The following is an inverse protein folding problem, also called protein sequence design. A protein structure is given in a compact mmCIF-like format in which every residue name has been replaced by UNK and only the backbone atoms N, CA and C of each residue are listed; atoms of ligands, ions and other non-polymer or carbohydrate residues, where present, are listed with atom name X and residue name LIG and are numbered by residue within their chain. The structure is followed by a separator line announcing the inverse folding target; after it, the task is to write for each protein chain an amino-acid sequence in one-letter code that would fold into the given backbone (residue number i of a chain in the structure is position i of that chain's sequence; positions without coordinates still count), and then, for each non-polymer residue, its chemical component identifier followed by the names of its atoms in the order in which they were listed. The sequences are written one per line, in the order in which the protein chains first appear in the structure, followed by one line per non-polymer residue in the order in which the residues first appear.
data_IF_518054430096
#
_entry.id   IF_518054430096
#
_cell.length_a   1.000
_cell.length_b   1.000
_cell.length_c   1.000
_cell.angle_alpha   90.00
_cell.angle_beta   90.00
_cell.angle_gamma   90.00
#
_symmetry.space_group_name_H-M   'P 1'
#
loop_
_entity.id
_entity.type
_entity.pdbx_description
1 polymer ?
#
# COMPACT_ATOMS: atom_id res chain seq x y z
N UNK A 1 8.20 -38.86 19.22
CA UNK A 1 8.20 -37.56 18.90
C UNK A 1 9.59 -36.80 18.87
N UNK A 2 10.17 -36.78 17.62
CA UNK A 2 11.62 -36.33 17.56
C UNK A 2 11.38 -34.79 17.43
N UNK A 3 12.64 -34.14 18.05
CA UNK A 3 12.57 -32.62 18.29
C UNK A 3 13.00 -32.60 16.85
N UNK A 4 11.74 -31.30 16.05
CA UNK A 4 12.62 -30.98 15.13
C UNK A 4 13.44 -29.51 15.32
N UNK A 5 15.05 -29.82 14.47
CA UNK A 5 15.70 -29.07 14.84
C UNK A 5 15.34 -27.56 13.57
N UNK A 6 15.65 -26.41 14.21
CA UNK A 6 15.62 -25.52 13.20
C UNK A 6 16.88 -24.98 12.89
N UNK A 7 17.43 -24.80 11.46
CA UNK A 7 18.75 -23.76 11.23
C UNK A 7 18.02 -22.39 10.58
N UNK A 8 19.52 -21.80 10.61
CA UNK A 8 19.23 -20.33 10.15
C UNK A 8 20.67 -20.07 9.70
N UNK A 9 20.58 -19.42 8.29
CA UNK A 9 21.71 -18.90 7.75
C UNK A 9 22.10 -17.21 7.62
N UNK A 10 22.77 -17.16 7.99
CA UNK A 10 23.00 -15.45 7.75
C UNK A 10 24.12 -15.29 6.94
N UNK A 11 24.46 -13.82 6.72
CA UNK A 11 25.87 -13.26 5.69
C UNK A 11 26.39 -12.25 6.77
N UNK A 12 25.95 -12.26 8.20
CA UNK A 12 26.36 -11.43 9.47
C UNK A 12 28.24 -11.94 9.50
N UNK A 13 28.73 -10.84 9.89
CA UNK A 13 30.42 -11.48 10.36
C UNK A 13 30.16 -12.31 11.59
N UNK A 14 31.51 -13.13 11.47
CA UNK A 14 31.69 -14.26 12.72
C UNK A 14 31.55 -13.59 13.78
N UNK A 15 31.89 -12.23 13.62
CA UNK A 15 32.14 -11.67 15.43
C UNK A 15 30.64 -11.43 15.76
N UNK A 16 29.54 -11.41 15.19
CA UNK A 16 28.58 -10.83 15.84
C UNK A 16 27.91 -12.21 16.41
N UNK A 17 27.50 -11.38 17.58
CA UNK A 17 27.11 -12.09 18.96
C UNK A 17 25.87 -13.23 18.81
N UNK A 18 25.57 -14.26 19.28
CA UNK A 18 24.56 -15.24 19.00
C UNK A 18 23.27 -14.48 20.04
N UNK A 19 23.18 -13.76 20.38
CA UNK A 19 22.18 -12.95 21.20
C UNK A 19 21.35 -12.02 20.27
N UNK A 20 22.04 -11.22 19.56
CA UNK A 20 21.71 -10.93 18.26
C UNK A 20 20.88 -11.13 17.07
N UNK A 21 21.23 -12.33 16.76
CA UNK A 21 20.47 -13.55 16.02
C UNK A 21 18.95 -13.84 16.82
N UNK A 22 19.07 -14.20 17.86
CA UNK A 22 17.93 -14.81 18.72
C UNK A 22 17.44 -13.44 18.61
N UNK A 23 17.32 -12.17 19.11
CA UNK A 23 16.72 -10.93 19.11
C UNK A 23 16.15 -10.92 17.56
N UNK A 24 16.53 -10.76 16.59
CA UNK A 24 16.31 -10.68 15.24
C UNK A 24 15.14 -11.90 14.83
N UNK A 25 15.61 -12.75 14.84
CA UNK A 25 14.99 -14.00 15.26
C UNK A 25 13.38 -13.83 15.47
N UNK A 26 13.44 -13.15 17.01
CA UNK A 26 12.22 -12.50 17.66
C UNK A 26 11.10 -11.51 16.58
N UNK A 27 11.94 -10.73 16.08
CA UNK A 27 11.58 -9.77 15.24
C UNK A 27 11.02 -9.71 13.91
N UNK A 28 11.26 -11.02 13.38
CA UNK A 28 10.63 -11.35 12.23
C UNK A 28 8.99 -11.56 12.35
N UNK A 29 8.55 -11.78 14.17
CA UNK A 29 6.92 -11.79 13.68
C UNK A 29 6.42 -10.71 14.07
N UNK A 30 7.23 -9.80 14.49
CA UNK A 30 6.76 -8.11 14.82
C UNK A 30 6.46 -7.73 12.78
N UNK A 31 7.52 -8.28 12.32
CA UNK A 31 7.48 -7.49 10.52
C UNK A 31 6.47 -8.21 10.28
N UNK A 32 5.84 -9.59 9.97
CA UNK A 32 5.49 -10.27 9.64
C UNK A 32 3.71 -9.91 10.17
N UNK A 33 2.90 -9.60 11.14
CA UNK A 33 2.43 -8.68 11.59
C UNK A 33 1.90 -7.46 11.27
N UNK A 34 3.19 -6.63 11.14
CA UNK A 34 3.03 -5.43 10.23
C UNK A 34 2.64 -5.64 8.81
N UNK A 35 2.94 -6.52 8.08
CA UNK A 35 2.30 -7.10 6.60
C UNK A 35 1.38 -7.28 6.38
N UNK A 36 1.04 -7.98 7.39
CA UNK A 36 -0.63 -8.50 7.56
C UNK A 36 -1.49 -7.72 7.66
N UNK A 37 -1.19 -6.91 8.67
CA UNK A 37 -2.31 -5.34 9.03
C UNK A 37 -1.77 -4.55 8.21
N UNK A 38 -1.47 -4.43 7.04
CA UNK A 38 -1.08 -3.38 6.07
C UNK A 38 -1.80 -3.87 4.37
N UNK A 39 -1.92 -5.23 5.07
CA UNK A 39 -2.75 -6.12 3.52
C UNK A 39 -4.12 -5.50 3.84
N UNK A 40 -4.72 -6.15 4.98
CA UNK A 40 -5.95 -5.44 5.49
C UNK A 40 -6.64 -4.40 5.61
N UNK A 41 -5.29 -3.20 6.05
CA UNK A 41 -6.06 -2.22 6.80
C UNK A 41 -5.32 -0.87 5.86
N UNK A 42 -4.48 -1.19 5.26
CA UNK A 42 -3.89 -0.22 4.54
C UNK A 42 -3.76 -0.01 2.98
N UNK A 43 -4.96 -1.21 2.58
CA UNK A 43 -4.98 -1.36 0.83
C UNK A 43 -4.30 -1.77 0.32
N UNK A 44 -3.16 -2.62 0.82
CA UNK A 44 -1.89 -3.77 0.34
C UNK A 44 -2.32 -4.56 -0.51
N UNK A 45 -3.56 -5.63 0.16
CA UNK A 45 -4.16 -6.48 -0.98
C UNK A 45 -4.79 -6.20 -2.13
N UNK A 46 -5.43 -4.72 -1.73
CA UNK A 46 -6.64 -4.21 -2.91
C UNK A 46 -5.84 -3.99 -4.34
N UNK A 47 -4.75 -3.76 -4.36
CA UNK A 47 -3.91 -3.27 -5.31
C UNK A 47 -3.73 -4.02 -6.67
N UNK A 48 -4.99 -3.24 -7.76
CA UNK A 48 -5.01 -4.04 -8.77
C UNK A 48 -3.96 -3.78 -10.19
N UNK A 49 -2.78 -3.13 -9.68
CA UNK A 49 -2.19 -1.79 -10.94
C UNK A 49 -0.73 -3.35 -11.17
N UNK A 50 -0.36 -3.79 -12.48
CA UNK A 50 0.41 -4.53 -13.05
C UNK A 50 1.50 -4.19 -13.38
N UNK A 51 1.77 -2.98 -13.29
CA UNK A 51 3.55 -2.32 -13.29
C UNK A 51 4.15 -2.21 -12.46
N UNK A 52 5.16 -2.46 -12.55
CA UNK A 52 6.54 -2.20 -11.36
C UNK A 52 6.74 -1.58 -10.92
N UNK A 53 6.66 -0.04 -11.32
CA UNK A 53 7.17 0.97 -11.28
C UNK A 53 5.35 1.47 -10.18
N UNK A 54 4.42 1.58 -10.76
CA UNK A 54 3.16 1.33 -9.36
C UNK A 54 3.36 0.56 -8.10
N UNK A 55 4.04 -0.54 -8.57
CA UNK A 55 3.95 -1.34 -6.84
C UNK A 55 4.82 -0.47 -6.25
N UNK A 56 5.89 -0.39 -6.71
CA UNK A 56 7.08 0.06 -5.51
C UNK A 56 6.57 1.34 -5.33
N UNK A 57 5.70 2.00 -5.73
CA UNK A 57 5.26 3.47 -4.87
C UNK A 57 4.19 3.02 -4.15
N UNK A 58 3.49 2.28 -4.45
CA UNK A 58 2.48 1.69 -3.52
C UNK A 58 2.49 1.19 -2.47
N UNK A 59 3.61 0.19 -2.41
CA UNK A 59 4.25 -0.29 -0.90
C UNK A 59 4.84 0.70 -0.35
N UNK A 60 5.29 1.43 -0.21
CA UNK A 60 6.22 2.47 0.35
C UNK A 60 4.94 3.05 1.25
N UNK A 61 3.94 3.56 0.38
CA UNK A 61 2.70 4.40 0.71
C UNK A 61 1.85 3.78 1.85
N UNK A 62 1.54 2.29 1.46
CA UNK A 62 0.78 1.66 2.51
C UNK A 62 1.62 1.58 3.84
N UNK A 63 3.24 1.32 3.81
CA UNK A 63 3.98 1.18 4.90
C UNK A 63 3.83 1.89 5.63
N UNK A 64 3.89 3.61 5.18
CA UNK A 64 3.91 4.40 5.65
C UNK A 64 2.29 4.89 5.84
N UNK A 65 1.35 4.85 5.75
CA UNK A 65 -0.33 4.95 6.13
C UNK A 65 0.02 3.71 7.84
N UNK A 66 0.52 2.68 7.40
CA UNK A 66 0.32 1.68 8.62
C UNK A 66 1.20 2.26 10.14
N UNK A 67 2.74 2.99 9.50
CA UNK A 67 3.35 3.76 10.74
C UNK A 67 2.70 5.02 11.35
N UNK A 68 2.05 5.75 10.56
CA UNK A 68 1.11 6.88 10.92
C UNK A 68 0.34 6.52 11.67
N UNK A 69 -0.20 5.41 11.24
CA UNK A 69 -1.73 4.72 12.48
C UNK A 69 -0.98 4.27 13.80
N UNK A 70 0.17 3.49 13.72
CA UNK A 70 0.88 3.32 14.93
C UNK A 70 1.35 3.91 15.85
N UNK A 71 1.68 5.31 15.46
CA UNK A 71 2.22 6.63 15.86
C UNK A 71 1.21 6.97 16.52
N UNK A 72 0.20 7.44 15.88
CA UNK A 72 -1.20 7.52 16.51
C UNK A 72 -1.50 6.80 17.71
N UNK A 73 -1.20 5.59 17.45
CA UNK A 73 -1.39 4.39 18.65
C UNK A 73 -0.57 4.54 20.04
N UNK A 74 0.34 5.16 19.52
CA UNK A 74 1.60 5.34 20.74
C UNK A 74 1.56 6.71 21.49
N UNK A 75 1.04 7.61 20.80
CA UNK A 75 0.45 9.18 21.35
C UNK A 75 -1.14 8.66 21.94
N UNK A 76 -1.84 7.81 21.56
CA UNK A 76 -3.02 7.64 22.45
C UNK A 76 -3.07 6.89 23.38
N UNK A 77 -1.61 6.38 23.83
CA UNK A 77 -1.85 4.79 24.64
C UNK A 77 -2.13 5.54 26.15
N UNK A 78 -1.72 6.88 26.40
CA UNK A 78 -1.86 7.25 27.74
C UNK A 78 -3.34 7.63 28.51
N UNK A 79 -4.30 7.83 26.91
CA UNK A 79 -5.39 7.96 26.74
C UNK A 79 -6.78 6.76 26.34
N UNK A 80 -6.26 5.49 25.64
CA UNK A 80 -6.73 4.26 25.72
C UNK A 80 -5.78 3.35 25.48
N UNK A 81 -5.18 2.52 26.34
CA UNK A 81 -4.13 1.88 26.20
C UNK A 81 -5.10 0.52 25.44
N UNK A 82 -4.59 -0.12 24.86
CA UNK A 82 -4.97 -1.52 24.02
C UNK A 82 -5.75 -1.05 22.70
N UNK A 83 -5.91 0.36 22.21
CA UNK A 83 -6.48 0.68 21.10
C UNK A 83 -5.50 -0.13 19.72
N UNK A 84 -6.67 -0.52 19.28
CA UNK A 84 -5.79 -1.60 18.17
C UNK A 84 -5.84 -0.76 16.99
N UNK A 85 -5.06 -0.99 15.57
CA UNK A 85 -4.51 0.05 14.45
C UNK A 85 -6.17 0.02 13.80
N UNK A 86 -7.03 -0.95 13.53
CA UNK A 86 -8.54 -0.91 13.33
C UNK A 86 -9.36 -0.01 13.50
N UNK A 87 -8.76 0.29 15.01
CA UNK A 87 -9.81 1.26 15.65
C UNK A 87 -9.48 2.13 15.07
N UNK A 88 -8.20 3.02 15.41
CA UNK A 88 -7.99 4.12 15.39
C UNK A 88 -8.20 4.55 13.83
N UNK A 89 -8.21 3.33 12.90
CA UNK A 89 -8.56 3.41 11.34
C UNK A 89 -10.34 4.63 11.58
N UNK A 90 -10.67 3.50 12.16
CA UNK A 90 -12.33 3.80 12.53
C UNK A 90 -12.17 5.48 13.17
N UNK A 91 -11.62 5.59 14.29
CA UNK A 91 -11.72 7.05 15.12
C UNK A 91 -11.09 8.04 14.04
N UNK A 92 -10.65 8.03 12.94
CA UNK A 92 -10.05 8.70 11.87
C UNK A 92 -11.17 9.04 11.23
N UNK A 93 -11.57 7.91 10.69
CA UNK A 93 -12.82 8.00 9.74
C UNK A 93 -13.96 9.03 10.27
N UNK A 94 -14.09 8.88 11.59
CA UNK A 94 -15.16 9.48 11.96
C UNK A 94 -14.60 11.09 12.55
N UNK A 95 -13.52 11.31 12.96
CA UNK A 95 -12.92 12.59 13.09
C UNK A 95 -12.69 13.58 12.11
N UNK A 96 -12.42 12.90 10.51
CA UNK A 96 -11.71 13.36 9.93
C UNK A 96 -12.92 13.66 9.10
N UNK A 97 -12.96 14.95 9.03
CA UNK A 97 -14.52 15.54 7.97
C UNK A 97 -13.92 14.62 6.16
N UNK A 98 -14.70 14.10 6.18
CA UNK A 98 -14.91 13.45 4.53
C UNK A 98 -15.30 14.75 3.67
N UNK A 99 -14.84 15.09 2.70
CA UNK A 99 -14.94 16.28 1.89
C UNK A 99 -16.73 16.05 1.17
N UNK A 100 -17.05 16.92 2.10
CA UNK A 100 -18.47 16.78 1.53
C UNK A 100 -18.15 17.89 0.08
N UNK A 101 -18.63 17.18 -1.46
CA UNK A 101 -18.47 17.27 -2.43
C UNK A 101 -19.87 18.25 -2.72
N UNK A 102 -19.79 19.32 -2.88
CA UNK A 102 -20.58 20.14 -3.73
C UNK A 102 -21.41 19.42 -5.02
N UNK A 103 -21.99 19.53 -5.58
CA UNK A 103 -22.79 18.88 -6.58
C UNK A 103 -21.75 19.01 -7.93
N UNK A 104 -21.31 20.11 -8.24
CA UNK A 104 -20.48 20.16 -9.60
C UNK A 104 -18.95 19.58 -9.14
N UNK A 105 -18.53 19.48 -7.99
CA UNK A 105 -17.02 18.87 -7.58
C UNK A 105 -17.93 17.59 -7.28
N UNK A 106 -18.69 16.69 -7.57
CA UNK A 106 -19.29 15.37 -7.70
C UNK A 106 -19.35 15.14 -8.83
N UNK A 107 -19.69 16.33 -9.71
CA UNK A 107 -20.03 15.39 -11.06
C UNK A 107 -18.55 15.95 -12.00
N UNK A 108 -17.78 16.50 -11.20
CA UNK A 108 -16.35 16.95 -12.16
C UNK A 108 -15.62 15.61 -11.57
N UNK A 109 -15.70 14.91 -10.50
CA UNK A 109 -14.90 13.70 -9.97
C UNK A 109 -15.67 12.29 -11.06
N UNK A 110 -16.87 12.49 -11.35
CA UNK A 110 -17.61 11.70 -12.09
C UNK A 110 -16.86 11.35 -13.42
N UNK A 111 -16.78 12.77 -13.90
CA UNK A 111 -15.86 13.10 -14.92
C UNK A 111 -14.60 12.50 -15.20
N UNK A 112 -13.84 12.51 -14.31
CA UNK A 112 -12.76 12.14 -14.10
C UNK A 112 -12.13 10.81 -13.91
N UNK A 113 -13.04 9.96 -13.18
CA UNK A 113 -13.44 8.72 -12.90
C UNK A 113 -13.58 7.91 -14.62
N UNK A 114 -14.53 8.46 -15.08
CA UNK A 114 -15.05 7.71 -15.93
C UNK A 114 -14.11 8.04 -17.42
N UNK A 115 -13.19 9.45 -17.87
CA UNK A 115 -12.03 9.45 -18.29
C UNK A 115 -11.07 8.67 -18.58
N UNK A 116 -10.71 8.48 -17.05
CA UNK A 116 -9.73 7.27 -16.58
C UNK A 116 -10.01 6.07 -17.16
N UNK A 117 -10.91 5.79 -16.65
CA UNK A 117 -11.63 4.15 -16.99
C UNK A 117 -11.71 4.05 -18.58
N UNK A 118 -12.42 5.08 -18.99
CA UNK A 118 -12.32 4.67 -20.52
C UNK A 118 -10.69 5.04 -21.39
N UNK A 119 -9.89 5.47 -20.44
CA UNK A 119 -8.82 5.41 -21.29
C UNK A 119 -8.15 4.19 -20.71
N UNK A 120 -8.10 3.75 -19.78
CA UNK A 120 -8.01 1.83 -19.39
C UNK A 120 -8.80 0.85 -20.77
N UNK A 121 -9.95 1.41 -21.02
CA UNK A 121 -10.90 0.20 -21.53
C UNK A 121 -9.96 0.26 -23.29
N UNK A 122 -9.71 1.29 -23.54
CA UNK A 122 -8.89 1.88 -24.58
C UNK A 122 -7.65 1.22 -24.58
N UNK A 123 -6.90 0.92 -23.74
CA UNK A 123 -5.62 0.63 -23.64
C UNK A 123 -5.68 -0.83 -23.71
N UNK A 124 -7.30 -1.62 -22.57
CA UNK A 124 -7.19 -3.14 -23.38
C UNK A 124 -7.66 -3.89 -24.42
N UNK A 125 -8.29 -2.49 -25.10
CA UNK A 125 -8.76 -2.78 -25.89
C UNK A 125 -7.90 -2.78 -27.64
N UNK A 126 -6.60 -1.71 -27.68
CA UNK A 126 -5.53 -1.69 -28.60
C UNK A 126 -4.69 -3.18 -28.57
N UNK A 127 -4.32 -3.38 -27.57
CA UNK A 127 -3.41 -4.98 -26.98
C UNK A 127 -4.37 -6.42 -27.52
N UNK A 128 -5.91 -5.88 -27.69
CA UNK A 128 -6.84 -7.34 -28.03
C UNK A 128 -6.72 -7.24 -29.50
N UNK A 129 -6.61 -5.92 -29.96
CA UNK A 129 -6.76 -5.90 -31.67
C UNK A 129 -5.85 -5.65 -32.23
N UNK A 130 -4.54 -5.43 -31.78
CA UNK A 130 -3.53 -5.10 -32.60
C UNK A 130 -3.82 -3.52 -33.53
N UNK A 131 -4.72 -2.91 -33.27
CA UNK A 131 -4.94 -1.91 -34.05
C UNK A 131 -4.11 -0.53 -33.44
N UNK A 132 -3.30 0.14 -34.23
CA UNK A 132 -2.99 1.36 -33.85
C UNK A 132 -3.80 2.59 -34.48
N UNK A 133 -4.93 3.26 -33.22
CA UNK A 133 -5.94 3.49 -33.62
C UNK A 133 -5.54 5.36 -34.16
N UNK A 134 -6.07 6.04 -35.76
CA UNK A 134 -5.74 7.11 -35.76
C UNK A 134 -5.91 8.44 -34.93
N UNK A 135 -5.09 8.85 -33.99
CA UNK A 135 -4.89 9.62 -33.06
C UNK A 135 -3.40 9.58 -32.04
N UNK A 136 -2.98 8.82 -32.20
CA UNK A 136 -2.21 8.37 -31.07
C UNK A 136 -0.53 9.60 -31.80
N UNK A 137 -0.70 9.74 -33.02
CA UNK A 137 0.48 11.01 -33.21
C UNK A 137 0.43 11.92 -32.83
N UNK A 138 -0.43 12.78 -32.41
CA UNK A 138 -0.88 13.91 -32.05
C UNK A 138 -0.27 13.97 -30.52
N UNK A 139 -0.55 13.03 -29.88
CA UNK A 139 -0.36 13.04 -28.24
C UNK A 139 1.06 12.44 -27.73
N UNK A 140 1.83 12.12 -28.98
CA UNK A 140 3.26 11.69 -28.40
C UNK A 140 4.26 12.48 -28.95
N UNK A 141 3.75 13.50 -29.63
CA UNK A 141 4.56 14.75 -29.89
C UNK A 141 4.41 15.84 -28.95
N UNK A 142 3.49 15.81 -27.76
CA UNK A 142 2.96 17.06 -27.16
C UNK A 142 3.71 16.73 -25.44
N UNK A 143 3.67 15.04 -25.53
CA UNK A 143 4.79 14.46 -24.14
C UNK A 143 6.04 14.55 -24.21
N UNK A 144 6.70 14.47 -25.79
CA UNK A 144 8.17 14.17 -25.62
C UNK A 144 8.45 16.09 -25.62
N UNK A 145 8.21 16.50 -25.29
CA UNK A 145 8.72 18.43 -25.01
C UNK A 145 8.90 18.49 -23.74
#
# INVERSE_FOLDING_TARGET
MGDKLGYYISNAPVSARLNFFVWLSGIRRSVEQCFQECESGSGMGDYQVRKYTGWNRHMPTCMLAHFFLWHIRIVLEDKAPAMMPPQIRLLLETVLPMKTFSGQEATELVRWVREKNHKAYLSHGKRKLGLNLPGDDLLTDLVMR
#
